data_IF_597972010362
#
_entry.id   IF_597972010362
#
_cell.length_a   1.000
_cell.length_b   1.000
_cell.length_c   1.000
_cell.angle_alpha   90.00
_cell.angle_beta   90.00
_cell.angle_gamma   90.00
#
_symmetry.space_group_name_H-M   'P 1'
#
loop_
_entity.id
_entity.type
_entity.pdbx_description
1 polymer ?
#
# COMPACT_ATOMS: atom_id res chain seq x y z
N UNK A 1 1.19 -0.14 20.54
CA UNK A 1 2.39 -0.44 20.55
C UNK A 1 3.58 -1.04 21.31
N UNK A 2 3.22 -0.36 22.56
CA UNK A 2 4.45 -0.81 23.96
C UNK A 2 4.62 -1.90 24.27
N UNK A 3 3.61 -2.04 24.11
CA UNK A 3 3.45 -4.07 25.12
C UNK A 3 4.43 -4.58 23.74
N UNK A 4 4.28 -4.88 22.67
CA UNK A 4 4.93 -5.69 21.33
C UNK A 4 5.97 -5.63 21.31
N UNK A 5 6.61 -3.98 21.71
CA UNK A 5 8.20 -3.73 21.40
C UNK A 5 8.93 -4.89 22.29
N UNK A 6 8.34 -5.16 23.30
CA UNK A 6 9.09 -5.66 25.05
C UNK A 6 8.61 -6.90 24.59
N UNK A 7 7.92 -7.43 23.91
CA UNK A 7 8.41 -8.86 23.40
C UNK A 7 9.53 -9.53 22.45
N UNK A 8 9.86 -8.38 21.45
CA UNK A 8 10.67 -8.66 20.39
C UNK A 8 12.18 -8.18 20.96
N UNK A 9 12.06 -7.67 22.40
CA UNK A 9 13.66 -7.24 22.30
C UNK A 9 14.47 -9.01 22.85
N UNK A 10 15.63 -8.68 22.38
CA UNK A 10 16.09 -9.88 22.26
C UNK A 10 17.14 -9.87 24.15
N UNK A 11 16.20 -9.94 24.47
CA UNK A 11 16.44 -9.94 26.34
C UNK A 11 17.72 -11.27 26.71
N UNK A 12 17.00 -12.63 26.34
CA UNK A 12 18.42 -13.04 26.58
C UNK A 12 19.98 -12.65 26.02
N UNK A 13 19.72 -11.72 24.57
CA UNK A 13 21.31 -11.58 24.21
C UNK A 13 20.89 -10.72 25.71
N UNK A 14 20.74 -9.59 25.46
CA UNK A 14 21.10 -8.65 26.50
C UNK A 14 21.28 -8.80 27.79
N UNK A 15 20.95 -9.65 28.02
CA UNK A 15 21.23 -10.47 29.46
C UNK A 15 22.54 -11.30 29.45
N UNK A 16 22.98 -12.12 28.58
CA UNK A 16 24.63 -12.55 28.09
C UNK A 16 25.67 -11.14 28.33
N UNK A 17 25.21 -10.38 27.57
CA UNK A 17 25.55 -9.37 27.40
C UNK A 17 26.01 -8.25 28.59
N UNK A 18 24.76 -8.02 29.30
CA UNK A 18 25.21 -7.53 30.61
C UNK A 18 25.73 -8.32 31.70
N UNK A 19 25.71 -9.69 31.48
CA UNK A 19 27.10 -10.63 32.83
C UNK A 19 28.31 -10.45 32.21
N UNK A 20 28.20 -10.55 30.70
CA UNK A 20 29.83 -10.27 30.56
C UNK A 20 30.69 -8.53 30.54
N UNK A 21 29.70 -8.02 30.54
CA UNK A 21 29.88 -6.68 30.91
C UNK A 21 30.19 -6.38 32.28
N UNK A 22 29.59 -7.16 33.61
CA UNK A 22 29.75 -6.82 34.83
C UNK A 22 31.19 -7.84 35.40
N UNK A 23 31.53 -9.28 34.47
CA UNK A 23 33.37 -9.98 34.88
C UNK A 23 33.79 -8.92 34.24
N UNK A 24 33.71 -8.19 33.31
CA UNK A 24 34.37 -7.52 32.64
C UNK A 24 34.91 -6.27 33.48
N UNK A 25 33.94 -5.79 34.01
CA UNK A 25 33.68 -4.78 35.18
C UNK A 25 34.45 -4.69 36.72
N UNK A 26 34.25 -5.94 37.00
CA UNK A 26 34.93 -6.19 38.14
C UNK A 26 36.20 -7.00 38.17
N UNK A 27 37.17 -7.01 37.24
CA UNK A 27 38.29 -7.86 36.67
C UNK A 27 39.22 -6.12 36.45
N UNK A 28 38.45 -5.95 35.42
CA UNK A 28 39.65 -4.35 34.69
C UNK A 28 38.87 -2.64 34.97
N UNK A 29 38.12 -2.63 36.04
CA UNK A 29 37.28 -1.71 36.67
C UNK A 29 36.88 -0.65 35.30
N UNK A 30 36.29 0.76 35.58
CA UNK A 30 35.05 1.37 35.22
C UNK A 30 36.40 2.34 33.87
N UNK A 31 37.56 2.63 34.36
CA UNK A 31 38.13 3.17 33.30
C UNK A 31 39.23 2.54 32.66
N UNK A 32 39.03 1.27 32.08
CA UNK A 32 39.90 0.42 31.03
C UNK A 32 38.91 0.89 30.36
N UNK A 33 40.04 1.32 29.59
CA UNK A 33 39.47 1.64 27.50
C UNK A 33 39.01 0.22 26.46
N UNK A 34 39.16 -0.72 27.77
CA UNK A 34 38.64 -2.28 26.74
C UNK A 34 37.26 -2.31 27.17
N UNK A 35 36.62 -1.90 28.65
CA UNK A 35 35.48 -1.81 29.31
C UNK A 35 34.84 -0.96 28.12
N UNK A 36 35.45 0.59 28.20
CA UNK A 36 34.64 1.44 27.35
C UNK A 36 34.45 1.31 26.10
N UNK A 37 35.30 0.90 25.12
CA UNK A 37 35.01 0.30 24.11
C UNK A 37 34.24 -0.94 24.00
N UNK A 38 34.09 -1.77 24.42
CA UNK A 38 33.28 -3.11 24.56
C UNK A 38 31.51 -2.13 24.90
N UNK A 39 31.42 -1.49 26.13
CA UNK A 39 30.15 -1.08 26.00
C UNK A 39 29.82 0.00 25.01
N UNK A 40 30.51 1.03 24.58
CA UNK A 40 30.05 1.49 23.09
C UNK A 40 29.62 0.31 21.96
N UNK A 41 30.41 -0.34 21.42
CA UNK A 41 30.56 -1.23 20.34
C UNK A 41 28.99 -2.00 20.87
N UNK A 42 28.71 -2.50 21.76
CA UNK A 42 27.39 -3.10 21.99
C UNK A 42 25.98 -2.12 21.67
N UNK A 43 26.24 -1.15 22.39
CA UNK A 43 25.42 -0.25 22.51
C UNK A 43 25.26 -0.10 20.79
N UNK A 44 26.04 0.45 20.12
CA UNK A 44 26.07 0.75 18.57
C UNK A 44 25.42 -0.22 18.21
N UNK A 45 25.90 -2.02 18.01
CA UNK A 45 25.15 -3.24 17.51
C UNK A 45 23.75 -3.11 17.95
N UNK A 46 23.35 -3.11 19.56
CA UNK A 46 21.91 -3.01 19.90
C UNK A 46 21.21 -2.07 19.07
N UNK A 47 21.63 -0.57 19.12
CA UNK A 47 20.66 -0.38 18.70
C UNK A 47 20.37 0.15 16.89
N UNK A 48 21.22 -0.40 16.52
CA UNK A 48 21.48 -0.92 14.92
C UNK A 48 20.31 -2.11 14.56
N UNK A 49 20.63 -3.48 15.60
CA UNK A 49 19.43 -4.50 16.01
C UNK A 49 18.22 -4.30 16.07
N UNK A 50 17.81 -3.30 16.84
CA UNK A 50 16.68 -2.93 17.01
C UNK A 50 16.23 -2.13 16.15
N UNK A 51 16.99 -1.13 15.24
CA UNK A 51 16.55 -0.59 14.12
C UNK A 51 16.59 -0.91 12.92
N UNK A 52 17.05 -2.70 12.61
CA UNK A 52 16.85 -3.41 11.72
C UNK A 52 15.48 -4.32 11.64
N UNK A 53 15.25 -4.50 13.41
CA UNK A 53 14.06 -5.74 13.56
C UNK A 53 12.89 -4.20 13.65
N UNK A 54 13.09 -3.43 13.74
CA UNK A 54 11.53 -2.62 13.87
C UNK A 54 11.23 -2.39 12.23
N UNK A 55 12.50 -1.68 11.49
CA UNK A 55 12.26 -1.68 10.00
C UNK A 55 11.38 -3.29 9.19
N UNK A 56 12.10 -3.97 9.80
CA UNK A 56 11.74 -5.62 8.93
C UNK A 56 10.39 -5.74 9.14
N UNK A 57 10.31 -5.57 10.33
CA UNK A 57 8.54 -6.08 11.46
C UNK A 57 7.84 -4.77 10.70
N UNK A 58 8.04 -3.52 10.84
CA UNK A 58 7.10 -2.49 10.09
C UNK A 58 6.88 -2.90 8.61
N UNK A 59 7.59 -3.46 7.39
CA UNK A 59 7.38 -3.99 6.82
C UNK A 59 6.32 -5.49 6.03
N UNK A 60 6.99 -6.30 7.35
CA UNK A 60 6.02 -7.00 7.71
C UNK A 60 4.29 -6.77 7.76
N UNK A 61 4.32 -6.31 8.58
CA UNK A 61 2.88 -5.62 9.38
C UNK A 61 2.34 -4.39 8.02
N UNK A 62 2.99 -3.68 7.12
CA UNK A 62 2.37 -2.80 6.03
C UNK A 62 1.80 -4.09 4.67
N UNK A 63 2.54 -5.04 4.60
CA UNK A 63 2.31 -6.02 3.84
C UNK A 63 1.04 -6.90 4.16
N UNK A 64 0.81 -7.36 5.23
CA UNK A 64 -0.37 -7.95 6.03
C UNK A 64 -1.78 -7.45 6.11
N UNK A 65 -1.44 -5.91 6.77
CA UNK A 65 -2.35 -5.21 6.61
C UNK A 65 -2.86 -4.78 5.34
N UNK A 66 -2.21 -4.63 4.04
CA UNK A 66 -2.63 -4.05 2.75
C UNK A 66 -3.43 -5.24 2.14
N UNK A 67 -2.35 -6.72 2.68
CA UNK A 67 -3.12 -8.15 1.81
C UNK A 67 -4.20 -8.11 2.70
N UNK A 68 -4.83 -7.47 3.63
CA UNK A 68 -6.48 -7.08 4.50
C UNK A 68 -7.07 -6.38 3.88
N UNK A 69 -6.68 -5.47 3.71
CA UNK A 69 -7.39 -4.07 3.68
C UNK A 69 -8.10 -4.23 2.01
N UNK A 70 -7.03 -4.38 0.86
CA UNK A 70 -7.27 -4.36 -0.44
C UNK A 70 -8.37 -5.17 -1.15
N UNK A 71 -8.36 -6.55 -0.52
CA UNK A 71 -9.31 -7.60 -0.83
C UNK A 71 -10.83 -6.89 -0.36
N UNK A 72 -10.69 -6.57 0.95
CA UNK A 72 -12.07 -6.07 1.55
C UNK A 72 -12.77 -5.22 1.09
N UNK A 73 -12.14 -3.99 0.41
CA UNK A 73 -12.30 -2.94 -0.17
C UNK A 73 -12.87 -3.00 -1.69
N UNK A 74 -12.06 -3.87 -2.89
CA UNK A 74 -12.53 -4.54 -3.64
C UNK A 74 -13.89 -5.30 -3.32
N UNK A 75 -14.35 -6.25 -2.39
CA UNK A 75 -15.23 -7.12 -2.37
C UNK A 75 -16.70 -6.15 -2.25
N UNK A 76 -16.24 -5.06 -1.06
CA UNK A 76 -17.44 -4.27 -0.90
C UNK A 76 -18.02 -3.17 -1.51
N UNK A 77 -16.57 -2.56 -2.02
CA UNK A 77 -16.81 -1.72 -3.11
C UNK A 77 -17.48 -0.14 -2.60
N UNK A 78 -16.89 0.15 -1.12
CA UNK A 78 -17.65 1.45 -0.40
C UNK A 78 -17.45 2.88 -1.11
N UNK A 79 -16.68 2.87 -2.26
CA UNK A 79 -16.70 4.13 -2.88
C UNK A 79 -18.00 4.23 -3.67
N UNK A 80 -18.55 3.44 -4.36
CA UNK A 80 -19.57 2.98 -5.64
C UNK A 80 -20.68 3.66 -4.86
N UNK A 81 -21.09 3.68 -3.47
CA UNK A 81 -22.07 3.84 -2.74
C UNK A 81 -22.13 5.57 -2.40
N UNK A 82 -23.09 6.51 -3.13
CA UNK A 82 -23.83 7.23 -3.15
C UNK A 82 -24.58 7.81 -1.90
N UNK A 83 -25.20 7.22 -1.15
CA UNK A 83 -25.70 7.15 -0.01
C UNK A 83 -24.72 7.27 1.23
N UNK A 84 -24.15 8.65 1.94
CA UNK A 84 -23.29 8.70 2.96
C UNK A 84 -23.75 7.55 4.08
N UNK A 85 -24.87 7.31 4.79
CA UNK A 85 -25.11 6.63 5.77
C UNK A 85 -24.87 4.90 5.18
N UNK A 86 -25.33 4.80 4.01
CA UNK A 86 -25.30 3.48 3.38
C UNK A 86 -23.69 2.83 3.27
N UNK A 87 -22.88 3.64 3.11
CA UNK A 87 -21.36 4.07 3.10
C UNK A 87 -20.45 3.67 4.56
N UNK A 88 -20.73 4.50 5.11
CA UNK A 88 -20.84 4.88 6.85
C UNK A 88 -20.97 2.76 7.51
N UNK A 89 -22.05 2.32 6.90
CA UNK A 89 -22.47 1.03 7.44
C UNK A 89 -21.45 0.36 6.72
N UNK A 90 -20.76 0.24 5.19
CA UNK A 90 -20.59 -0.35 4.75
C UNK A 90 -18.94 -0.48 5.10
N UNK A 91 -18.03 0.54 5.66
CA UNK A 91 -17.34 0.97 6.31
C UNK A 91 -16.67 0.63 7.56
N UNK A 92 -18.23 0.56 8.48
CA UNK A 92 -18.01 0.18 9.85
C UNK A 92 -17.88 -1.59 9.67
N UNK A 93 -18.55 -2.38 8.74
CA UNK A 93 -18.44 -3.45 8.49
C UNK A 93 -16.62 -4.10 7.75
N UNK A 94 -16.21 -3.51 7.03
CA UNK A 94 -14.79 -3.50 6.38
C UNK A 94 -14.10 -3.30 7.57
N UNK A 95 -14.21 -2.32 8.70
CA UNK A 95 -13.42 -2.28 9.83
C UNK A 95 -13.38 -3.40 10.79
N UNK A 96 -14.79 -4.05 11.09
CA UNK A 96 -14.69 -4.95 11.92
C UNK A 96 -14.18 -6.01 11.33
N UNK A 97 -14.47 -6.19 9.95
CA UNK A 97 -13.82 -7.66 9.15
C UNK A 97 -11.83 -7.61 9.06
N UNK A 98 -11.78 -6.11 8.47
CA UNK A 98 -10.15 -5.75 8.80
C UNK A 98 -9.24 -5.84 10.04
N UNK A 99 -10.34 -5.27 11.52
CA UNK A 99 -9.83 -5.60 12.40
C UNK A 99 -9.51 -7.01 12.99
N UNK A 100 -10.72 -7.61 12.91
CA UNK A 100 -10.72 -9.42 13.44
C UNK A 100 -9.41 -10.13 12.36
N UNK A 101 -9.72 -10.24 11.17
CA UNK A 101 -8.51 -10.65 10.28
C UNK A 101 -7.13 -10.17 10.70
N UNK A 102 -6.44 -9.03 10.70
CA UNK A 102 -5.48 -8.19 11.45
C UNK A 102 -5.05 -8.93 12.91
N UNK A 103 -5.86 -8.70 13.93
CA UNK A 103 -5.96 -9.72 15.15
C UNK A 103 -5.48 -10.94 14.89
N UNK A 104 -6.34 -11.45 14.37
CA UNK A 104 -5.68 -13.25 14.17
C UNK A 104 -4.41 -13.17 13.22
N UNK A 105 -4.75 -12.64 12.23
CA UNK A 105 -2.69 -12.99 11.44
C UNK A 105 -1.63 -12.32 11.89
N UNK A 106 -1.82 -11.25 12.80
CA UNK A 106 -0.69 -10.56 13.63
C UNK A 106 -0.51 -11.37 14.70
N UNK A 107 -1.34 -11.97 15.11
CA UNK A 107 -1.82 -12.36 16.84
C UNK A 107 -1.54 -10.67 17.92
N UNK A 108 -1.85 -9.97 17.60
CA UNK A 108 -1.82 -8.44 17.99
C UNK A 108 -3.26 -8.09 18.38
N UNK A 109 -3.46 -7.44 19.45
CA UNK A 109 -4.03 -5.82 19.32
C UNK A 109 -4.39 -5.20 18.40
N UNK A 110 -3.84 -5.31 17.36
CA UNK A 110 -3.77 -4.15 16.23
C UNK A 110 -4.98 -4.11 15.67
N UNK A 111 -6.00 -2.67 16.12
CA UNK A 111 -7.01 -1.85 15.73
C UNK A 111 -6.64 -0.91 14.61
N UNK A 112 -7.58 -0.48 13.77
CA UNK A 112 -7.80 0.84 12.88
C UNK A 112 -8.94 1.33 14.33
N UNK A 113 -8.95 2.46 14.93
CA UNK A 113 -9.58 3.47 15.48
C UNK A 113 -11.28 3.64 14.94
N UNK A 114 -11.01 4.03 13.88
CA UNK A 114 -12.28 4.39 13.03
C UNK A 114 -12.04 3.90 11.14
N UNK A 115 -13.25 4.38 10.54
CA UNK A 115 -13.57 3.93 9.32
C UNK A 115 -12.76 4.98 8.43
N UNK A 116 -12.25 6.14 9.00
CA UNK A 116 -11.23 7.15 8.57
C UNK A 116 -9.81 6.68 8.63
N UNK A 117 -9.25 5.87 9.52
CA UNK A 117 -7.55 5.82 9.42
C UNK A 117 -7.58 4.44 8.69
N UNK A 118 -8.69 3.47 8.57
CA UNK A 118 -9.18 2.73 7.47
C UNK A 118 -8.76 3.20 5.66
N UNK A 119 -9.70 4.10 5.77
CA UNK A 119 -9.59 4.95 4.69
C UNK A 119 -8.52 5.55 4.05
N UNK A 120 -7.29 6.25 5.25
CA UNK A 120 -6.15 6.39 4.78
C UNK A 120 -5.66 5.87 4.47
N UNK A 121 -5.15 4.88 4.91
CA UNK A 121 -4.15 3.35 4.77
C UNK A 121 -4.57 2.71 3.70
N UNK A 122 -5.74 2.74 2.97
CA UNK A 122 -6.09 1.82 1.76
C UNK A 122 -5.58 3.05 0.66
N UNK A 123 -5.91 4.27 1.11
CA UNK A 123 -5.40 5.25 -0.35
C UNK A 123 -3.72 5.58 -0.40
N UNK A 124 -3.14 4.95 1.07
CA UNK A 124 -1.93 5.03 1.00
C UNK A 124 -1.39 4.26 0.04
N UNK A 125 -1.76 2.93 0.58
CA UNK A 125 -1.69 1.68 -0.54
C UNK A 125 -1.74 1.24 -1.60
N UNK A 126 -2.86 2.41 -2.26
CA UNK A 126 -3.31 2.83 -4.10
C UNK A 126 -2.60 3.52 -4.03
N UNK A 127 -2.18 4.70 -3.37
CA UNK A 127 -1.09 5.85 -3.97
C UNK A 127 0.60 4.67 -4.54
N UNK A 128 0.68 4.25 -3.22
CA UNK A 128 2.21 3.72 -3.37
C UNK A 128 2.75 2.69 -4.46
N UNK A 129 1.37 1.83 -4.85
CA UNK A 129 1.05 1.07 -6.20
C UNK A 129 1.21 1.86 -7.42
N UNK A 130 0.26 3.20 -7.08
CA UNK A 130 0.59 4.27 -8.34
C UNK A 130 1.93 4.23 -8.80
N UNK A 131 2.54 5.30 -7.76
CA UNK A 131 3.55 5.58 -8.35
C UNK A 131 4.97 4.28 -8.23
N UNK A 132 4.66 3.16 -7.53
CA UNK A 132 5.44 1.88 -8.54
C UNK A 132 5.11 1.60 -10.07
N UNK A 133 3.53 1.79 -10.18
CA UNK A 133 3.29 1.66 -11.93
C UNK A 133 3.72 2.20 -13.00
N UNK A 134 3.78 3.91 -12.50
CA UNK A 134 3.38 4.89 -13.36
C UNK A 134 6.09 5.09 -13.32
N UNK A 135 6.48 4.10 -12.25
CA UNK A 135 7.84 4.39 -12.20
C UNK A 135 8.29 2.77 -12.91
N UNK A 136 7.72 1.75 -12.70
CA UNK A 136 8.60 0.44 -12.49
C UNK A 136 7.60 -0.10 -14.00
N UNK A 137 6.42 0.01 -14.45
CA UNK A 137 6.12 -0.54 -15.07
C UNK A 137 5.04 0.48 -16.67
N UNK A 138 5.54 1.97 -16.83
CA UNK A 138 5.48 2.57 -17.41
C UNK A 138 5.61 1.58 -18.87
N UNK A 139 5.93 1.25 -19.26
CA UNK A 139 6.32 0.31 -20.56
C UNK A 139 6.58 -1.58 -20.43
N UNK A 140 5.81 -1.50 -19.41
CA UNK A 140 5.45 -2.93 -19.22
C UNK A 140 3.61 -3.22 -19.12
N UNK A 141 3.47 -3.89 -20.71
CA UNK A 141 1.67 -4.32 -20.68
C UNK A 141 1.32 -4.67 -19.97
N UNK A 142 0.10 -4.91 -19.37
CA UNK A 142 -0.68 -5.49 -18.12
C UNK A 142 -0.64 -6.30 -17.89
N UNK A 143 -0.55 -7.39 -19.26
CA UNK A 143 -1.03 -9.12 -19.33
C UNK A 143 0.66 -9.65 -18.74
N UNK A 144 1.96 -8.77 -18.62
CA UNK A 144 2.95 -9.28 -18.13
C UNK A 144 3.17 -9.10 -16.87
N UNK A 145 2.45 -7.97 -15.75
CA UNK A 145 2.20 -7.89 -14.59
C UNK A 145 1.86 -9.10 -13.95
N UNK A 146 2.33 -9.65 -13.15
CA UNK A 146 2.10 -11.14 -12.29
C UNK A 146 2.10 -10.98 -10.73
N UNK A 147 1.24 -11.94 -10.40
CA UNK A 147 0.98 -12.22 -8.76
C UNK A 147 0.16 -11.14 -7.89
N UNK A 148 0.70 -10.69 -6.69
CA UNK A 148 0.02 -9.72 -6.19
C UNK A 148 0.11 -8.18 -6.99
N UNK A 149 0.62 -7.75 -7.68
CA UNK A 149 0.73 -6.72 -8.33
C UNK A 149 -0.34 -6.68 -9.30
N UNK A 150 -0.55 -7.76 -10.09
CA UNK A 150 -1.96 -7.70 -10.77
C UNK A 150 -3.06 -7.80 -10.06
N UNK A 151 -3.46 -8.57 -8.96
CA UNK A 151 -4.31 -7.97 -7.70
C UNK A 151 -4.06 -6.50 -7.68
N UNK A 152 -3.61 -5.75 -7.55
CA UNK A 152 -3.50 -4.05 -6.98
C UNK A 152 -3.78 -3.39 -8.29
N UNK A 153 -3.31 -3.81 -9.46
CA UNK A 153 -4.05 -3.30 -11.03
C UNK A 153 -5.03 -3.62 -10.83
N UNK A 154 -6.19 -4.61 -10.42
CA UNK A 154 -7.44 -4.99 -10.82
C UNK A 154 -8.26 -3.86 -9.50
N UNK A 155 -7.65 -4.04 -8.13
CA UNK A 155 -8.18 -2.98 -7.27
C UNK A 155 -8.01 -1.77 -7.42
N UNK A 156 -6.59 -1.14 -8.36
CA UNK A 156 -6.86 0.29 -8.93
C UNK A 156 -8.03 0.52 -9.64
N UNK A 157 -8.29 -0.41 -11.11
CA UNK A 157 -9.23 -0.05 -12.08
C UNK A 157 -10.32 -0.08 -11.22
N UNK A 158 -10.80 -1.09 -10.77
CA UNK A 158 -12.28 -1.08 -10.07
C UNK A 158 -12.35 0.64 -9.16
N UNK A 159 -11.28 0.47 -8.37
CA UNK A 159 -11.31 2.35 -7.24
C UNK A 159 -11.78 3.13 -8.85
N UNK A 160 -10.89 3.19 -9.96
CA UNK A 160 -11.09 3.60 -10.80
C UNK A 160 -12.63 4.09 -11.32
N UNK A 161 -13.26 2.89 -11.64
CA UNK A 161 -14.45 2.57 -11.99
C UNK A 161 -15.39 3.57 -11.14
N UNK A 162 -15.05 2.89 -9.67
CA UNK A 162 -16.00 3.49 -8.84
C UNK A 162 -16.29 5.03 -8.71
N UNK A 163 -14.84 5.68 -8.77
CA UNK A 163 -14.78 7.46 -8.79
C UNK A 163 -15.54 7.72 -10.01
N UNK A 164 -15.49 7.04 -11.22
CA UNK A 164 -16.56 7.52 -12.46
C UNK A 164 -17.78 7.11 -12.57
N UNK A 165 -18.23 5.75 -12.31
CA UNK A 165 -19.40 6.15 -11.65
C UNK A 165 -19.86 6.78 -10.21
N UNK A 166 -19.58 7.12 -9.55
CA UNK A 166 -19.32 7.96 -8.33
C UNK A 166 -20.06 9.57 -9.16
N UNK A 167 -18.64 10.29 -9.80
CA UNK A 167 -19.05 11.30 -10.62
C UNK A 167 -20.23 11.12 -11.49
N UNK A 168 -20.27 10.38 -12.27
CA UNK A 168 -21.23 10.51 -13.32
C UNK A 168 -22.68 10.20 -12.78
N UNK A 169 -22.98 9.62 -11.68
CA UNK A 169 -24.30 9.94 -11.13
C UNK A 169 -24.92 11.16 -10.37
N UNK A 170 -23.28 11.41 -9.80
CA UNK A 170 -23.87 12.55 -8.60
C UNK A 170 -23.47 13.97 -8.97
N UNK A 171 -23.12 14.41 -10.48
CA UNK A 171 -23.35 15.08 -10.89
C UNK A 171 -23.75 15.44 -12.52
N UNK A 172 -24.41 16.72 -12.91
CA UNK A 172 -25.30 16.49 -13.71
C UNK A 172 -24.06 16.60 -15.55
N UNK A 173 -23.95 16.03 -16.42
CA UNK A 173 -23.53 16.32 -17.57
C UNK A 173 -22.62 17.02 -18.15
N UNK A 174 -23.68 18.15 -17.70
CA UNK A 174 -23.00 19.86 -17.95
C UNK A 174 -21.91 20.28 -16.91
N UNK A 175 -21.45 19.76 -16.02
CA UNK A 175 -20.68 20.06 -14.54
C UNK A 175 -19.48 19.31 -14.69
N UNK A 176 -20.00 17.90 -15.74
CA UNK A 176 -18.84 16.94 -16.05
C UNK A 176 -17.68 17.70 -16.69
N UNK A 177 -18.43 17.81 -18.02
CA UNK A 177 -18.26 18.42 -19.40
C UNK A 177 -16.98 19.79 -19.32
N UNK A 178 -17.49 20.58 -17.92
CA UNK A 178 -17.24 21.94 -17.80
C UNK A 178 -16.03 21.87 -16.93
N UNK A 179 -16.07 20.64 -16.17
CA UNK A 179 -14.94 20.57 -14.77
C UNK A 179 -13.48 19.60 -15.43
N UNK A 180 -14.15 18.54 -15.94
CA UNK A 180 -13.90 17.33 -16.05
C UNK A 180 -13.23 17.69 -17.81
N UNK A 181 -12.75 18.70 -18.31
CA UNK A 181 -12.38 19.21 -19.39
C UNK A 181 -11.23 18.01 -19.19
N UNK A 182 -10.55 17.48 -20.19
CA UNK A 182 -9.49 16.80 -20.52
C UNK A 182 -9.03 17.52 -22.05
N UNK A 183 -7.69 18.36 -21.41
CA UNK A 183 -7.15 18.82 -22.76
C UNK A 183 -7.05 17.64 -23.93
N UNK A 184 -7.77 16.81 -24.44
CA UNK A 184 -7.70 16.38 -25.60
C UNK A 184 -6.39 17.27 -26.43
N UNK A 185 -5.03 17.25 -26.14
CA UNK A 185 -3.99 17.53 -26.97
C UNK A 185 -3.05 16.01 -26.77
N UNK A 186 -3.77 15.20 -27.99
CA UNK A 186 -2.72 14.41 -28.72
C UNK A 186 -3.56 13.14 -29.25
N UNK A 187 -4.22 12.57 -28.26
CA UNK A 187 -4.84 11.29 -29.64
C UNK A 187 -6.28 11.02 -30.27
N UNK A 188 -6.68 11.94 -30.74
CA UNK A 188 -7.48 11.97 -31.31
C UNK A 188 -7.49 12.13 -33.27
N UNK A 189 -6.01 12.45 -32.81
CA UNK A 189 -5.60 12.16 -34.54
C UNK A 189 -5.32 10.96 -35.06
N UNK A 190 -4.72 10.54 -33.84
CA UNK A 190 -4.43 8.74 -34.36
C UNK A 190 -5.57 8.30 -34.95
N UNK A 191 -6.55 8.16 -34.11
CA UNK A 191 -7.85 7.18 -34.41
C UNK A 191 -8.69 7.62 -35.61
N UNK A 192 -8.79 8.92 -35.74
CA UNK A 192 -9.12 9.54 -37.16
C UNK A 192 -8.29 9.23 -38.10
N UNK A 193 -6.98 9.26 -38.15
CA UNK A 193 -6.08 9.06 -39.33
C UNK A 193 -6.55 7.41 -39.21
N UNK A 194 -6.61 6.56 -38.57
CA UNK A 194 -6.69 5.11 -38.83
C UNK A 194 -8.07 4.48 -39.18
N UNK A 195 -9.18 5.44 -38.90
CA UNK A 195 -10.05 5.02 -39.71
C UNK A 195 -10.37 6.04 -41.21
N UNK A 196 -9.61 6.38 -41.37
CA UNK A 196 -9.82 7.41 -43.07
C UNK A 196 -8.44 6.35 -43.89
N UNK A 197 -7.85 5.60 -43.12
CA UNK A 197 -6.90 4.42 -43.73
C UNK A 197 -8.04 3.57 -43.82
N UNK A 198 -8.12 2.97 -42.85
CA UNK A 198 -9.04 1.78 -43.35
C UNK A 198 -10.58 2.11 -44.23
N UNK A 199 -10.87 3.15 -44.12
CA UNK A 199 -12.48 3.25 -45.15
C UNK A 199 -11.62 3.31 -46.66
N UNK A 200 -10.68 4.05 -46.56
CA UNK A 200 -9.64 4.24 -48.23
C UNK A 200 -9.68 2.85 -48.65
N UNK A 201 -8.97 2.13 -47.80
CA UNK A 201 -8.51 0.79 -48.25
C UNK A 201 -10.27 -0.42 -49.20
N UNK A 202 -10.95 0.00 -47.71
CA UNK A 202 -12.16 -1.07 -48.22
C UNK A 202 -12.92 -0.42 -49.35
N UNK A 203 -12.84 1.08 -49.86
CA UNK A 203 -12.75 1.43 -51.46
C UNK A 203 -12.31 1.25 -52.45
N UNK A 204 -10.85 1.00 -52.51
CA UNK A 204 -10.20 0.57 -53.22
C UNK A 204 -10.20 -0.83 -53.74
N UNK A 205 -10.60 -1.51 -52.74
CA UNK A 205 -10.65 -3.19 -53.02
C UNK A 205 -12.20 -3.44 -53.74
N UNK A 206 -13.08 -2.60 -53.82
CA UNK A 206 -14.76 -2.31 -54.17
C UNK A 206 -14.10 -2.49 -55.83
N UNK A 207 -13.10 -1.63 -56.22
CA UNK A 207 -13.13 -1.19 -57.57
C UNK A 207 -12.28 -2.04 -58.63
N UNK A 208 -11.44 -2.89 -57.62
CA UNK A 208 -10.80 -4.12 -58.51
C UNK A 208 -11.33 -5.13 -58.58
N UNK A 209 -13.04 -5.75 -58.60
CA UNK A 209 -13.43 -6.66 -58.64
C UNK A 209 -14.57 -6.69 -59.81
#
# INVERSE_FOLDING_TARGET
MGHWFLSNIPWKALAVYGVVGLVTLGTRGVDDYGFIAFVMVGVLFFSLFILITHIRLNYHYDAVIRNIIIPEFMDKRPFREFNTARKEVILEEILANVNNSVNLKLKTDYSFTNTIDLVIQYNECMDKFKRQLDKLYAEVPDEEIKGWDKFMLAAKNMADEDIEYAINNAYSPDLIQKYCKRENNSNNNIINERQDILSRNQLSQNRTS
#
